data_IF_813551046633
#
_entry.id   IF_813551046633
#
_cell.length_a   1.000
_cell.length_b   1.000
_cell.length_c   1.000
_cell.angle_alpha   90.00
_cell.angle_beta   90.00
_cell.angle_gamma   90.00
#
_symmetry.space_group_name_H-M   'P 1'
#
loop_
_entity.id
_entity.type
_entity.pdbx_description
1 polymer ?
#
# COMPACT_ATOMS: atom_id res chain seq x y z
N UNK A 1 15.23 -47.79 -42.21
CA UNK A 1 14.18 -47.63 -40.84
C UNK A 1 14.98 -46.45 -40.24
N UNK A 2 14.38 -45.24 -40.43
CA UNK A 2 14.89 -44.14 -39.75
C UNK A 2 14.41 -43.89 -38.17
N UNK A 3 15.07 -44.52 -37.57
CA UNK A 3 14.62 -43.47 -35.60
C UNK A 3 14.14 -42.38 -35.53
N UNK A 4 12.72 -42.12 -35.56
CA UNK A 4 12.37 -40.72 -35.32
C UNK A 4 12.31 -40.41 -33.93
N UNK A 5 13.06 -39.86 -33.11
CA UNK A 5 13.65 -39.50 -31.48
C UNK A 5 12.64 -38.33 -31.53
N UNK A 6 11.43 -38.04 -30.86
CA UNK A 6 10.68 -37.35 -30.59
C UNK A 6 11.31 -36.99 -29.08
N UNK A 7 12.23 -35.73 -29.01
CA UNK A 7 12.49 -35.49 -28.13
C UNK A 7 11.15 -34.48 -27.34
N UNK A 8 10.32 -35.18 -26.56
CA UNK A 8 9.38 -34.36 -25.52
C UNK A 8 10.11 -33.46 -24.43
N UNK A 9 10.54 -32.09 -25.02
CA UNK A 9 10.53 -30.80 -24.00
C UNK A 9 9.55 -30.81 -23.40
N UNK A 10 9.61 -31.29 -22.15
CA UNK A 10 8.90 -30.65 -20.88
C UNK A 10 9.31 -29.47 -20.76
N UNK A 11 8.49 -27.75 -20.99
CA UNK A 11 8.87 -26.95 -20.80
C UNK A 11 8.14 -26.81 -18.77
N UNK A 12 8.94 -26.79 -17.91
CA UNK A 12 8.85 -26.59 -16.88
C UNK A 12 8.57 -25.19 -16.81
N UNK A 13 7.77 -24.47 -17.18
CA UNK A 13 6.93 -23.25 -16.36
C UNK A 13 6.88 -22.78 -15.01
N UNK A 14 8.09 -22.57 -14.83
CA UNK A 14 8.14 -22.58 -13.39
C UNK A 14 7.36 -21.44 -13.08
N UNK A 15 6.63 -20.95 -12.85
CA UNK A 15 5.95 -19.59 -12.31
C UNK A 15 6.77 -19.27 -11.07
N UNK A 16 7.46 -18.09 -11.81
CA UNK A 16 8.15 -16.92 -10.81
C UNK A 16 6.82 -16.36 -10.07
N UNK A 17 6.80 -17.06 -8.81
CA UNK A 17 6.19 -16.20 -7.66
C UNK A 17 7.03 -15.12 -7.25
N UNK A 18 6.83 -13.77 -7.29
CA UNK A 18 7.50 -12.61 -6.74
C UNK A 18 6.70 -13.21 -5.45
N UNK A 19 7.85 -12.84 -4.41
CA UNK A 19 6.99 -13.07 -3.24
C UNK A 19 6.65 -11.42 -2.33
N UNK A 20 5.89 -11.10 -2.33
CA UNK A 20 5.55 -10.17 -2.48
C UNK A 20 5.94 -9.18 -1.41
N UNK A 21 7.17 -8.50 -2.02
CA UNK A 21 8.50 -8.02 -0.82
C UNK A 21 7.55 -6.66 -0.05
N UNK A 22 6.88 -6.95 1.10
CA UNK A 22 6.61 -5.42 2.08
C UNK A 22 7.24 -4.50 2.61
N UNK A 23 7.82 -3.32 2.39
CA UNK A 23 8.89 -2.75 2.96
C UNK A 23 8.08 -2.75 4.56
N UNK A 24 9.04 -3.00 5.16
CA UNK A 24 9.18 -2.95 6.47
C UNK A 24 9.00 -1.44 7.71
N UNK A 25 8.55 -0.81 8.23
CA UNK A 25 8.86 0.03 9.31
C UNK A 25 10.03 0.12 9.68
N UNK A 26 10.74 1.53 9.74
CA UNK A 26 12.43 1.57 10.35
C UNK A 26 12.52 2.57 10.97
N UNK A 27 12.70 3.05 11.91
CA UNK A 27 12.70 4.09 12.64
C UNK A 27 13.60 5.31 11.89
N UNK A 28 14.40 4.96 10.37
CA UNK A 28 15.33 5.52 9.69
C UNK A 28 14.45 6.46 8.90
N UNK A 29 13.02 5.70 8.56
CA UNK A 29 12.23 6.13 7.74
C UNK A 29 11.72 7.48 8.58
N UNK A 30 11.76 8.32 7.55
CA UNK A 30 11.40 9.88 7.80
C UNK A 30 9.58 9.90 8.09
N UNK A 31 9.05 10.54 8.51
CA UNK A 31 7.27 10.48 8.84
C UNK A 31 6.51 10.31 7.82
N UNK A 32 7.17 11.63 6.65
CA UNK A 32 7.05 12.17 5.51
C UNK A 32 6.88 10.89 4.81
N UNK A 33 7.79 10.18 4.79
CA UNK A 33 8.41 9.24 3.77
C UNK A 33 7.11 7.84 4.06
N UNK A 34 6.91 7.78 4.93
CA UNK A 34 6.22 6.45 5.68
C UNK A 34 4.84 7.37 4.55
N UNK A 35 4.10 7.93 5.28
CA UNK A 35 3.00 8.25 4.57
C UNK A 35 2.89 7.71 3.04
N UNK A 36 4.13 8.57 2.32
CA UNK A 36 4.28 8.66 0.86
C UNK A 36 4.03 6.88 0.26
N UNK A 37 5.06 6.12 1.23
CA UNK A 37 4.95 4.67 0.92
C UNK A 37 3.25 3.87 1.02
N UNK A 38 2.94 4.83 2.17
CA UNK A 38 1.48 4.08 2.19
C UNK A 38 0.42 4.73 0.91
N UNK A 39 0.44 5.85 0.48
CA UNK A 39 -0.25 6.42 -0.80
C UNK A 39 0.37 5.99 -1.68
N UNK A 40 1.19 5.85 -2.14
CA UNK A 40 1.88 4.95 -3.22
C UNK A 40 1.19 3.68 -3.58
N UNK A 41 1.54 2.90 -2.05
CA UNK A 41 0.81 1.49 -2.65
C UNK A 41 -0.76 1.58 -2.49
N UNK A 42 -1.50 2.42 -2.07
CA UNK A 42 -2.87 2.91 -1.80
C UNK A 42 -3.15 3.23 -3.70
N UNK A 43 -2.27 4.08 -4.31
CA UNK A 43 -2.14 4.58 -5.37
C UNK A 43 -2.33 3.19 -6.43
N UNK A 44 -1.79 2.60 -5.88
CA UNK A 44 -1.00 1.52 -6.71
C UNK A 44 -1.49 -0.06 -6.37
N UNK A 45 -2.82 0.28 -5.72
CA UNK A 45 -3.23 -1.04 -5.30
C UNK A 45 -3.77 -2.14 -6.43
N UNK A 46 -3.05 -3.37 -6.17
CA UNK A 46 -4.21 -4.22 -6.98
C UNK A 46 -5.16 -5.01 -6.66
N UNK A 47 -6.07 -6.05 -7.30
CA UNK A 47 -6.30 -7.40 -7.03
C UNK A 47 -6.42 -8.08 -5.75
N UNK A 48 -4.96 -8.40 -5.66
CA UNK A 48 -4.96 -8.97 -4.16
C UNK A 48 -4.72 -8.09 -2.76
N UNK A 49 -5.26 -6.97 -3.16
CA UNK A 49 -4.82 -5.54 -2.08
C UNK A 49 -3.46 -5.33 -1.00
N UNK A 50 -2.32 -5.23 -2.26
CA UNK A 50 -1.24 -5.82 -1.75
C UNK A 50 -0.88 -3.88 -1.17
N UNK A 51 -1.45 -3.40 -2.25
CA UNK A 51 -1.17 -1.81 -1.54
C UNK A 51 -1.60 -1.79 0.23
N UNK A 52 -3.12 -2.25 0.33
CA UNK A 52 -3.46 -2.10 1.58
C UNK A 52 -2.72 -2.88 2.78
N UNK A 53 -1.89 -3.80 1.98
CA UNK A 53 -1.11 -4.76 2.91
C UNK A 53 -0.16 -4.08 3.25
N UNK A 54 0.66 -3.56 2.48
CA UNK A 54 1.72 -2.32 2.54
C UNK A 54 1.58 -1.30 3.65
N UNK A 55 0.16 -0.72 3.49
CA UNK A 55 -0.17 0.55 3.92
C UNK A 55 -0.86 0.15 5.87
N UNK A 56 -1.00 -1.37 5.82
CA UNK A 56 -1.23 -1.95 7.15
C UNK A 56 0.25 -2.30 8.04
N UNK A 57 1.25 -2.55 7.35
CA UNK A 57 2.55 -2.71 7.46
C UNK A 57 3.17 -1.75 8.38
N UNK A 58 2.73 -0.51 7.90
CA UNK A 58 3.58 0.76 8.31
C UNK A 58 2.04 1.65 10.01
N UNK A 59 0.75 0.38 9.91
CA UNK A 59 0.13 1.34 11.11
C UNK A 59 0.74 1.29 12.13
N UNK A 60 0.28 2.30 13.17
CA UNK A 60 0.89 2.16 14.57
C UNK A 60 0.28 1.13 15.07
N UNK A 61 0.80 0.57 16.33
CA UNK A 61 -0.26 -0.59 16.85
C UNK A 61 -0.84 -0.71 17.38
N UNK A 62 -1.78 0.66 18.00
CA UNK A 62 -2.33 1.63 18.35
C UNK A 62 -3.81 1.16 17.39
N UNK A 63 -3.49 1.29 16.35
CA UNK A 63 -3.99 1.72 15.02
C UNK A 63 -4.74 -0.08 14.64
N UNK A 64 -3.59 -0.83 14.42
CA UNK A 64 -4.13 -2.09 14.21
C UNK A 64 -4.71 -2.58 15.43
N UNK A 65 -4.60 -2.28 16.74
CA UNK A 65 -5.35 -3.37 17.72
C UNK A 65 -6.95 -2.40 17.31
N UNK A 66 -7.25 -1.20 17.29
CA UNK A 66 -8.92 -0.44 16.71
C UNK A 66 -9.21 -0.92 14.94
N UNK A 67 -8.63 -1.35 14.58
CA UNK A 67 -9.01 -1.19 13.10
C UNK A 67 -8.30 -3.13 12.26
N UNK A 68 -8.12 -3.56 13.29
CA UNK A 68 -7.63 -4.55 12.77
C UNK A 68 -8.33 -6.07 13.48
N UNK A 69 -8.22 -6.97 12.30
CA UNK A 69 -7.79 -7.83 11.68
C UNK A 69 -7.30 -7.68 10.54
N UNK A 70 -5.98 -7.57 9.73
CA UNK A 70 -6.09 -6.93 8.39
C UNK A 70 -7.78 -6.98 7.36
N UNK A 71 -7.70 -8.44 7.51
CA UNK A 71 -9.60 -8.18 7.03
C UNK A 71 -10.31 -7.31 7.03
N UNK A 72 -10.60 -6.78 8.60
CA UNK A 72 -11.47 -5.66 8.96
C UNK A 72 -10.63 -4.44 8.17
N UNK A 73 -9.56 -3.92 8.37
CA UNK A 73 -8.88 -2.76 7.95
C UNK A 73 -9.25 -2.56 6.81
N UNK A 74 -8.91 -3.90 6.03
CA UNK A 74 -9.12 -4.04 4.44
C UNK A 74 -10.44 -3.48 4.02
N UNK A 75 -11.19 -4.36 4.73
CA UNK A 75 -13.14 -3.52 4.78
C UNK A 75 -13.29 -2.09 4.81
N UNK A 76 -13.02 -1.46 5.83
CA UNK A 76 -12.74 -0.07 6.15
C UNK A 76 -12.10 0.47 4.77
N UNK A 77 -11.10 0.47 4.77
CA UNK A 77 -10.03 0.84 3.23
C UNK A 77 -11.00 0.95 2.36
N UNK A 78 -11.87 -0.05 1.87
CA UNK A 78 -12.88 -0.03 0.61
C UNK A 78 -14.31 0.59 0.96
N UNK A 79 -14.35 1.22 2.30
CA UNK A 79 -15.86 1.89 2.68
C UNK A 79 -15.43 3.31 1.80
N UNK A 80 -16.94 4.28 1.70
CA UNK A 80 -16.77 5.42 0.94
C UNK A 80 -15.75 6.45 1.14
N UNK A 81 -15.51 6.17 2.77
CA UNK A 81 -15.15 7.51 3.30
C UNK A 81 -13.34 6.96 2.81
N UNK A 82 -12.81 6.40 2.70
CA UNK A 82 -11.19 6.02 2.58
C UNK A 82 -11.42 5.22 1.27
N UNK A 83 -11.99 4.72 0.33
CA UNK A 83 -11.67 4.35 -0.93
C UNK A 83 -11.43 5.02 -1.84
N UNK A 84 -11.02 5.87 -1.73
CA UNK A 84 -11.07 7.59 -2.77
C UNK A 84 -9.38 7.49 -2.54
N UNK A 85 -8.84 6.60 -1.18
CA UNK A 85 -7.35 6.98 -1.76
C UNK A 85 -6.64 5.57 -2.50
N UNK A 86 -7.63 4.76 -3.18
CA UNK A 86 -7.35 3.40 -3.60
C UNK A 86 -7.15 3.98 -5.43
N UNK A 87 -6.08 3.76 -5.96
CA UNK A 87 -6.24 3.77 -7.22
C UNK A 87 -6.34 5.58 -7.52
N UNK A 88 -5.98 6.31 -6.06
CA UNK A 88 -6.03 7.64 -7.08
C UNK A 88 -4.79 8.29 -8.12
N UNK A 89 -5.61 9.25 -8.95
CA UNK A 89 -4.65 9.93 -9.65
C UNK A 89 -3.35 10.39 -9.51
N UNK A 90 -3.17 11.06 -8.60
CA UNK A 90 -2.31 12.00 -7.76
C UNK A 90 -2.51 12.08 -6.18
N UNK A 91 -1.49 12.20 -5.66
CA UNK A 91 -1.53 12.97 -3.80
C UNK A 91 -0.17 13.72 -4.04
N UNK A 92 -0.19 14.54 -3.08
CA UNK A 92 0.58 15.84 -2.50
C UNK A 92 0.56 15.74 -1.27
N UNK A 93 1.46 15.79 -0.48
CA UNK A 93 2.21 15.33 1.09
C UNK A 93 2.43 16.60 1.20
N UNK A 94 2.15 17.58 2.61
CA UNK A 94 3.20 18.52 3.55
C UNK A 94 3.24 18.19 4.99
N UNK A 95 4.26 17.88 5.07
CA UNK A 95 4.95 18.54 6.60
C UNK A 95 3.81 19.43 7.35
N UNK A 96 2.80 19.33 8.83
CA UNK A 96 2.37 20.12 9.13
C UNK A 96 3.61 20.47 10.39
N UNK A 97 3.41 19.36 10.90
CA UNK A 97 4.73 20.01 12.26
C UNK A 97 5.50 17.95 12.17
N UNK A 98 6.29 18.30 13.42
CA UNK A 98 7.42 17.16 13.44
C UNK A 98 7.66 17.56 14.35
N UNK A 99 7.68 17.26 15.62
CA UNK A 99 8.35 17.35 17.17
C UNK A 99 9.72 16.05 17.75
N UNK A 100 9.53 15.18 16.92
CA UNK A 100 10.41 13.61 17.13
C UNK A 100 9.57 12.68 17.49
N UNK A 101 8.67 12.79 18.15
CA UNK A 101 7.72 11.88 18.81
C UNK A 101 6.47 11.80 18.33
N UNK A 102 5.28 13.08 17.49
CA UNK A 102 4.73 13.10 16.74
C UNK A 102 4.71 14.12 15.36
N UNK A 103 3.98 13.43 14.62
CA UNK A 103 4.11 14.11 13.03
C UNK A 103 2.42 13.88 12.91
N UNK A 104 2.40 15.32 12.03
CA UNK A 104 1.32 15.39 11.10
C UNK A 104 1.86 15.76 9.56
N UNK A 105 0.66 15.30 8.91
CA UNK A 105 1.78 15.60 7.69
C UNK A 105 -0.21 15.28 6.56
N UNK A 106 0.02 16.82 6.03
CA UNK A 106 -1.61 16.58 5.12
C UNK A 106 -1.30 16.12 3.98
N UNK A 107 -2.37 15.49 3.27
CA UNK A 107 -3.09 14.60 2.14
C UNK A 107 -3.23 15.15 1.73
N UNK A 108 -3.05 16.03 -0.06
CA UNK A 108 -3.94 16.10 -1.13
C UNK A 108 -4.28 14.95 -2.07
N UNK A 109 -5.75 14.55 -2.05
CA UNK A 109 -5.90 13.65 -3.10
C UNK A 109 -6.85 13.90 -3.88
N UNK A 110 -6.36 14.05 -5.30
CA UNK A 110 -6.72 14.10 -6.65
C UNK A 110 -7.33 12.19 -6.96
N UNK A 111 -9.01 12.38 -6.95
CA UNK A 111 -9.25 10.90 -7.04
C UNK A 111 -9.96 10.63 -8.26
N UNK A 112 -10.31 9.53 -8.44
CA UNK A 112 -10.60 8.83 -10.08
C UNK A 112 -12.37 9.93 -10.60
N UNK A 113 -12.92 10.35 -9.05
CA UNK A 113 -13.79 11.42 -9.61
C UNK A 113 -13.53 12.71 -10.37
N UNK A 114 -12.06 13.36 -10.30
CA UNK A 114 -11.81 14.03 -10.42
C UNK A 114 -11.98 15.39 -9.26
N UNK A 115 -12.44 14.87 -8.29
CA UNK A 115 -12.21 15.91 -6.92
C UNK A 115 -11.07 15.69 -6.28
N UNK A 116 -10.69 17.19 -5.47
CA UNK A 116 -9.80 16.95 -4.71
C UNK A 116 -10.19 16.70 -3.39
N UNK A 117 -9.34 16.14 -2.30
CA UNK A 117 -10.18 15.72 -1.43
C UNK A 117 -8.73 15.89 -0.14
N UNK A 118 -8.92 16.11 1.27
CA UNK A 118 -7.68 16.36 1.77
C UNK A 118 -8.19 15.65 3.39
N UNK A 119 -6.81 15.27 3.51
CA UNK A 119 -6.76 14.23 4.97
C UNK A 119 -5.42 14.37 5.59
N UNK A 120 -6.02 14.26 7.31
CA UNK A 120 -4.85 14.48 8.11
C UNK A 120 -4.01 13.11 8.28
N UNK A 121 -2.93 13.00 8.24
CA UNK A 121 -2.13 11.35 8.94
C UNK A 121 -1.01 12.29 10.24
N UNK A 122 -2.14 11.35 10.90
CA UNK A 122 -0.85 11.14 12.08
C UNK A 122 0.00 10.70 12.91
N UNK A 123 0.87 10.81 12.94
CA UNK A 123 1.90 9.43 13.08
C UNK A 123 2.59 10.06 14.65
N UNK A 124 3.32 8.70 15.57
CA UNK A 124 3.52 8.46 16.63
C UNK A 124 4.96 7.94 16.57
#
# INVERSE_FOLDING_TARGET
>A
MSLIFIILTCMIFTKITFADNLVQPSPEIDPIDVVEIQLFALQSNDENDFGIKQTWEFAHPRNKMATGPLPRFTNMIKTPAYSILLNNLKFETKEIFNDGTNAGIAVRIEAQDNKAYTYMWSLE
#
